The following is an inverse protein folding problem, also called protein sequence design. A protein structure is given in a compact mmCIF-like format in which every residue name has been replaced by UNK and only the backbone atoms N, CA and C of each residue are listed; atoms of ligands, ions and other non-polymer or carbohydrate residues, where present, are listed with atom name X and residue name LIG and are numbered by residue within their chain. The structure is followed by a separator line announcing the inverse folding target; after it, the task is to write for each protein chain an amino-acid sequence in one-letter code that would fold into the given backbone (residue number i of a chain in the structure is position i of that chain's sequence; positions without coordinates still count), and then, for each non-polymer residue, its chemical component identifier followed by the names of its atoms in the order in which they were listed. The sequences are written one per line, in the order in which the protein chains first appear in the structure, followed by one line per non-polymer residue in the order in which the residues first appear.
data_IF_419676326796
#
_entry.id   IF_419676326796
#
_cell.length_a   1.000
_cell.length_b   1.000
_cell.length_c   1.000
_cell.angle_alpha   90.00
_cell.angle_beta   90.00
_cell.angle_gamma   90.00
#
_symmetry.space_group_name_H-M   'P 1'
#
loop_
_entity.id
_entity.type
_entity.pdbx_description
1 polymer ?
#
# COMPACT_ATOMS: atom_id res chain seq x y z
N UNK A 1 2.45 2.85 -60.94
CA UNK A 1 2.08 2.05 -60.07
C UNK A 1 3.25 1.50 -58.99
N UNK A 2 4.32 1.46 -59.75
CA UNK A 2 5.89 1.13 -58.72
C UNK A 2 6.44 2.31 -57.67
N UNK A 3 6.28 2.47 -58.46
CA UNK A 3 6.74 4.23 -57.66
C UNK A 3 5.76 4.64 -56.43
N UNK A 4 4.29 4.39 -56.28
CA UNK A 4 3.37 4.75 -55.43
C UNK A 4 4.16 3.69 -54.59
N UNK A 5 4.30 2.03 -54.85
CA UNK A 5 3.87 0.92 -54.01
C UNK A 5 5.43 1.38 -53.52
N UNK A 6 6.56 1.75 -53.78
CA UNK A 6 7.56 2.02 -52.93
C UNK A 6 7.96 3.21 -52.17
N UNK A 7 7.07 4.23 -52.66
CA UNK A 7 7.07 5.24 -51.61
C UNK A 7 6.40 4.92 -50.08
N UNK A 8 4.95 4.12 -50.32
CA UNK A 8 4.05 3.69 -49.71
C UNK A 8 5.34 2.75 -48.43
N UNK A 9 6.19 2.08 -48.87
CA UNK A 9 6.91 1.35 -48.40
C UNK A 9 7.94 1.68 -47.69
N UNK A 10 8.14 2.86 -48.21
CA UNK A 10 9.67 3.90 -47.41
C UNK A 10 9.05 4.71 -46.36
N UNK A 11 7.84 4.93 -46.44
CA UNK A 11 6.87 5.68 -45.54
C UNK A 11 6.36 4.83 -43.97
N UNK A 12 6.02 3.36 -44.24
CA UNK A 12 6.08 1.95 -43.50
C UNK A 12 6.85 2.09 -43.01
N UNK A 13 8.07 2.23 -43.47
CA UNK A 13 9.37 1.26 -42.70
C UNK A 13 9.78 2.60 -41.73
N UNK A 14 10.08 3.98 -42.14
CA UNK A 14 10.35 4.94 -41.42
C UNK A 14 9.26 5.40 -40.18
N UNK A 15 7.59 4.78 -40.16
CA UNK A 15 6.99 5.07 -39.41
C UNK A 15 7.29 3.74 -38.28
N UNK A 16 7.46 2.91 -38.77
CA UNK A 16 8.07 1.49 -37.89
C UNK A 16 9.33 2.27 -36.84
N UNK A 17 10.50 2.48 -37.69
CA UNK A 17 11.52 2.88 -37.12
C UNK A 17 10.95 4.10 -35.95
N UNK A 18 10.08 4.75 -36.67
CA UNK A 18 10.01 6.04 -35.48
C UNK A 18 9.74 5.44 -34.28
N UNK A 19 8.60 4.11 -34.06
CA UNK A 19 8.25 3.77 -33.15
C UNK A 19 9.06 2.45 -32.43
N UNK A 20 10.00 1.94 -32.96
CA UNK A 20 10.59 1.37 -32.46
C UNK A 20 11.61 2.05 -31.29
N UNK A 21 12.31 3.46 -32.20
CA UNK A 21 12.63 4.37 -31.40
C UNK A 21 12.36 5.04 -30.51
N UNK A 22 11.09 5.22 -30.12
CA UNK A 22 10.07 5.45 -29.13
C UNK A 22 10.21 4.48 -27.77
N UNK A 23 10.17 3.39 -28.58
CA UNK A 23 10.32 1.86 -27.52
C UNK A 23 11.46 1.89 -26.28
N UNK A 24 12.51 2.12 -27.41
CA UNK A 24 13.87 2.11 -27.17
C UNK A 24 14.45 3.44 -26.20
N UNK A 25 13.85 4.29 -26.85
CA UNK A 25 13.94 5.51 -25.72
C UNK A 25 13.18 5.27 -24.40
N UNK A 26 12.17 4.96 -24.04
CA UNK A 26 11.76 4.40 -23.47
C UNK A 26 12.04 3.28 -22.28
N UNK A 27 13.05 2.18 -22.70
CA UNK A 27 13.29 1.24 -22.11
C UNK A 27 13.46 1.23 -20.69
N UNK A 28 14.22 2.14 -19.75
CA UNK A 28 13.88 2.49 -18.95
C UNK A 28 13.37 3.42 -18.03
N UNK A 29 11.83 3.35 -19.01
CA UNK A 29 11.18 4.22 -17.97
C UNK A 29 9.84 3.48 -17.35
N UNK A 30 9.76 3.79 -16.05
CA UNK A 30 8.98 2.77 -15.27
C UNK A 30 7.33 2.67 -15.53
N UNK A 31 7.05 1.47 -15.56
CA UNK A 31 5.57 0.91 -16.07
C UNK A 31 5.15 1.20 -17.78
N UNK A 32 6.44 1.96 -18.45
CA UNK A 32 6.12 2.01 -19.93
C UNK A 32 5.90 0.66 -20.88
N UNK A 33 4.43 1.28 -21.46
CA UNK A 33 3.82 0.31 -22.54
C UNK A 33 4.47 0.18 -24.09
N UNK A 34 5.12 -0.28 -24.91
CA UNK A 34 5.61 -0.54 -25.43
C UNK A 34 4.45 -0.69 -26.55
N UNK A 35 5.20 0.48 -28.48
CA UNK A 35 3.68 0.30 -29.21
C UNK A 35 4.39 -0.32 -30.11
N UNK A 36 3.50 -0.83 -30.89
CA UNK A 36 3.52 -1.65 -32.46
C UNK A 36 2.98 -0.97 -33.61
N UNK A 37 3.69 -0.27 -34.70
CA UNK A 37 2.70 -0.32 -36.14
C UNK A 37 2.70 -1.38 -36.63
N UNK A 38 1.12 -0.65 -36.70
CA UNK A 38 0.17 -1.84 -37.48
C UNK A 38 -0.20 -1.07 -38.89
N UNK A 39 0.15 -2.41 -39.86
CA UNK A 39 0.00 -2.06 -41.60
C UNK A 39 -1.19 -2.42 -41.89
N UNK A 40 -1.60 -1.81 -42.68
CA UNK A 40 -2.94 -2.72 -44.11
C UNK A 40 -2.17 -2.72 -45.43
N UNK A 41 -2.64 -3.56 -46.08
CA UNK A 41 -2.44 -3.30 -47.65
C UNK A 41 -3.44 -2.32 -48.49
N UNK A 42 -3.47 -2.22 -49.85
CA UNK A 42 -4.09 -1.11 -49.84
C UNK A 42 -4.25 -1.89 -51.72
N UNK A 43 -5.63 -1.79 -51.88
CA UNK A 43 -6.30 -2.23 -53.02
C UNK A 43 -7.01 -1.56 -53.48
N UNK A 44 -6.76 -1.43 -54.79
CA UNK A 44 -7.32 -0.24 -55.91
C UNK A 44 -8.72 -0.96 -56.33
N UNK A 45 -9.95 -1.06 -55.53
CA UNK A 45 -10.74 -1.72 -56.25
C UNK A 45 -11.51 -0.43 -57.36
N UNK A 46 -11.24 -0.55 -58.03
CA UNK A 46 -11.66 -0.48 -59.84
C UNK A 46 -13.35 -1.01 -60.32
N UNK A 47 -14.38 -0.78 -59.58
CA UNK A 47 -15.45 -1.70 -60.45
C UNK A 47 -15.96 -2.74 -59.05
N UNK A 48 -16.86 -3.16 -59.68
CA UNK A 48 -17.47 -4.64 -58.84
C UNK A 48 -16.45 -5.77 -59.16
N UNK A 49 -15.32 -6.00 -60.20
CA UNK A 49 -14.48 -7.12 -60.41
C UNK A 49 -13.47 -6.86 -60.22
N UNK A 50 -12.96 -7.57 -59.01
CA UNK A 50 -11.67 -7.72 -58.54
C UNK A 50 -11.10 -8.77 -59.35
N UNK A 51 -10.05 -8.58 -60.03
CA UNK A 51 -9.23 -9.12 -61.57
C UNK A 51 -8.57 -10.14 -60.29
N UNK A 52 -8.72 -11.28 -60.51
CA UNK A 52 -7.42 -12.55 -59.83
C UNK A 52 -6.18 -12.11 -60.00
N UNK A 53 -5.62 -10.92 -61.01
CA UNK A 53 -4.33 -10.77 -61.17
C UNK A 53 -4.24 -9.26 -61.01
N UNK A 54 -4.93 -8.26 -60.13
CA UNK A 54 -4.70 -7.37 -59.71
C UNK A 54 -3.40 -7.01 -58.68
N UNK A 55 -2.06 -6.39 -59.25
CA UNK A 55 -1.31 -6.64 -58.17
C UNK A 55 -1.77 -4.95 -57.18
N UNK A 56 -1.63 -4.78 -55.52
CA UNK A 56 -1.58 -4.45 -54.57
C UNK A 56 -1.28 -2.94 -55.00
N UNK A 57 -1.27 -2.32 -54.56
CA UNK A 57 -1.06 -0.51 -54.44
C UNK A 57 -0.67 0.27 -53.23
N UNK A 58 0.29 -0.69 -52.64
CA UNK A 58 1.06 -0.64 -51.18
C UNK A 58 0.72 -0.92 -50.56
N UNK A 59 0.77 -0.70 -49.07
CA UNK A 59 0.64 -0.45 -47.45
C UNK A 59 0.73 0.96 -47.21
N UNK A 60 -0.31 1.23 -45.55
CA UNK A 60 -0.84 2.30 -45.28
C UNK A 60 -0.58 2.00 -43.43
N UNK A 61 0.11 2.69 -42.77
CA UNK A 61 0.08 2.76 -41.52
C UNK A 61 -1.92 2.95 -41.19
N UNK A 62 -2.07 1.73 -40.37
CA UNK A 62 -3.37 1.93 -39.81
C UNK A 62 -3.71 2.39 -38.46
N UNK A 63 -2.78 1.72 -37.32
CA UNK A 63 -2.65 2.00 -36.28
C UNK A 63 -1.29 1.91 -35.08
N UNK A 64 -1.48 2.86 -34.41
CA UNK A 64 0.22 2.15 -32.97
C UNK A 64 -0.64 1.75 -31.72
N UNK A 65 -0.50 0.08 -32.05
CA UNK A 65 -1.12 -0.53 -31.17
C UNK A 65 -0.42 -0.47 -30.31
N UNK A 66 -0.74 0.22 -28.59
CA UNK A 66 -0.20 -0.41 -27.36
C UNK A 66 -0.11 -1.61 -26.74
N UNK A 67 1.48 -2.27 -26.15
CA UNK A 67 1.47 -3.81 -26.05
C UNK A 67 1.22 -3.61 -24.53
N UNK A 68 -0.02 -4.04 -24.20
CA UNK A 68 0.26 -4.03 -22.33
C UNK A 68 0.46 -5.24 -21.51
N UNK A 69 1.67 -5.72 -22.29
CA UNK A 69 2.43 -7.06 -21.90
C UNK A 69 3.07 -6.09 -20.36
N UNK A 70 2.88 -7.12 -19.43
CA UNK A 70 3.26 -6.89 -18.35
C UNK A 70 5.08 -6.87 -18.45
N UNK A 71 5.96 -5.44 -18.00
CA UNK A 71 7.41 -5.35 -17.95
C UNK A 71 8.21 -6.47 -16.45
N UNK A 72 9.44 -6.65 -16.67
CA UNK A 72 9.87 -7.56 -15.29
C UNK A 72 9.68 -6.73 -14.11
N UNK A 73 9.83 -6.99 -13.15
CA UNK A 73 9.20 -6.35 -11.95
C UNK A 73 10.69 -6.58 -11.20
N UNK A 74 11.41 -5.09 -10.66
CA UNK A 74 12.56 -5.10 -10.07
C UNK A 74 12.24 -4.13 -8.61
N UNK A 75 13.32 -5.17 -7.60
CA UNK A 75 12.79 -4.93 -5.89
C UNK A 75 13.58 -3.62 -6.25
N UNK A 76 13.10 -2.53 -5.01
CA UNK A 76 13.46 -1.33 -4.66
C UNK A 76 13.62 -1.21 -2.74
N UNK A 77 14.78 -0.08 -2.37
CA UNK A 77 14.41 0.34 -1.28
C UNK A 77 13.21 0.87 -0.90
N UNK A 78 12.57 1.46 -1.48
CA UNK A 78 11.31 2.47 -1.21
C UNK A 78 10.04 1.46 -0.95
N UNK A 79 9.46 2.10 0.50
CA UNK A 79 8.07 1.37 0.63
C UNK A 79 6.89 1.72 -0.37
N UNK A 80 7.33 2.91 -0.47
CA UNK A 80 6.44 3.68 -1.90
C UNK A 80 6.39 3.22 -3.44
N UNK A 81 7.38 2.88 -3.45
CA UNK A 81 7.30 2.11 -5.17
C UNK A 81 6.64 0.80 -4.82
N UNK A 82 5.11 0.89 -6.02
CA UNK A 82 4.88 -0.28 -6.11
C UNK A 82 4.75 -0.93 -7.32
N UNK A 83 4.37 -2.32 -7.41
CA UNK A 83 4.34 -2.60 -8.97
C UNK A 83 3.00 -3.44 -8.58
N UNK A 84 2.33 -4.17 -10.01
CA UNK A 84 1.26 -4.66 -10.05
C UNK A 84 1.60 -6.54 -10.75
N UNK A 85 1.54 -7.22 -10.22
CA UNK A 85 1.85 -8.48 -10.88
C UNK A 85 0.56 -9.01 -11.11
N UNK A 86 0.61 -8.88 -12.82
CA UNK A 86 -0.71 -9.63 -13.13
C UNK A 86 -1.58 -8.33 -14.11
N UNK A 87 -2.69 -8.43 -13.96
CA UNK A 87 -3.75 -7.57 -14.55
C UNK A 87 -4.01 -6.69 -13.86
N UNK A 88 -4.44 -5.04 -14.68
CA UNK A 88 -5.28 -3.79 -13.43
C UNK A 88 -4.22 -2.59 -13.83
N UNK A 89 -4.03 -1.28 -13.35
CA UNK A 89 -3.95 0.11 -13.39
C UNK A 89 -3.68 0.38 -11.62
N UNK A 90 -3.08 1.19 -11.75
CA UNK A 90 -2.82 2.30 -10.26
C UNK A 90 -4.40 3.28 -10.52
N UNK A 91 -5.23 3.42 -9.80
CA UNK A 91 -6.04 4.51 -9.88
C UNK A 91 -5.78 5.80 -9.39
N UNK A 92 -5.51 6.67 -10.12
CA UNK A 92 -4.44 7.96 -9.83
C UNK A 92 -5.68 9.28 -9.72
N UNK A 93 -5.95 10.61 -8.87
CA UNK A 93 -6.87 11.36 -9.15
C UNK A 93 -5.81 12.07 -9.82
N UNK A 94 -6.05 13.63 -10.75
CA UNK A 94 -5.79 14.81 -11.60
C UNK A 94 -5.85 15.64 -11.04
N UNK A 95 -6.92 16.24 -10.31
CA UNK A 95 -8.08 16.63 -9.63
C UNK A 95 -9.04 17.23 -10.83
N UNK A 96 -9.03 16.57 -12.15
CA UNK A 96 -9.92 16.94 -13.21
C UNK A 96 -10.58 15.42 -13.44
N UNK A 97 -10.31 14.24 -12.86
CA UNK A 97 -10.82 13.11 -13.13
C UNK A 97 -9.80 12.15 -12.65
N UNK A 98 -10.32 10.70 -12.79
CA UNK A 98 -9.51 9.67 -12.71
C UNK A 98 -8.49 9.53 -13.36
N UNK A 99 -7.61 8.83 -13.34
CA UNK A 99 -6.35 8.60 -14.72
C UNK A 99 -5.88 7.41 -14.05
N UNK A 100 -5.49 6.37 -14.69
CA UNK A 100 -4.67 5.27 -14.76
C UNK A 100 -3.41 5.07 -14.95
N UNK A 101 -2.80 4.74 -14.25
CA UNK A 101 -1.04 4.48 -14.28
C UNK A 101 -0.40 2.67 -14.14
N UNK A 102 0.52 2.39 -14.58
CA UNK A 102 1.36 1.00 -14.32
C UNK A 102 2.54 1.72 -13.63
N UNK A 103 3.29 2.98 -13.89
CA UNK A 103 4.10 3.64 -12.89
C UNK A 103 3.94 3.63 -11.43
N UNK A 104 4.18 2.69 -10.54
CA UNK A 104 4.18 2.75 -9.52
C UNK A 104 6.03 3.68 -8.45
N UNK A 105 5.86 4.08 -9.07
CA UNK A 105 7.62 5.09 -8.58
C UNK A 105 6.58 5.97 -7.77
N UNK A 106 5.67 6.09 -6.51
CA UNK A 106 5.16 7.54 -5.71
C UNK A 106 6.17 7.42 -4.85
N UNK A 107 5.72 8.83 -4.53
CA UNK A 107 6.32 9.81 -2.96
C UNK A 107 5.15 10.86 -2.39
N UNK A 108 5.70 11.10 -1.12
CA UNK A 108 5.28 11.67 -0.26
C UNK A 108 5.25 13.27 -0.76
N UNK A 109 3.95 13.76 -0.42
CA UNK A 109 4.30 15.32 -0.64
C UNK A 109 4.47 15.98 1.10
N UNK A 110 4.51 17.44 1.19
CA UNK A 110 4.87 17.91 2.33
C UNK A 110 3.42 18.05 3.43
N UNK A 111 2.21 17.21 2.69
CA UNK A 111 1.17 17.59 3.67
C UNK A 111 1.02 15.86 3.49
N UNK A 112 1.20 14.72 3.40
CA UNK A 112 1.45 13.56 3.56
C UNK A 112 1.08 13.19 2.16
N UNK A 113 0.35 13.80 1.19
CA UNK A 113 -0.45 12.79 0.11
C UNK A 113 0.72 11.69 -0.94
N UNK A 114 -0.11 10.70 -1.05
CA UNK A 114 1.10 9.77 -1.60
C UNK A 114 1.01 10.34 -2.95
N UNK A 115 1.47 10.84 -4.14
CA UNK A 115 1.44 11.26 -5.62
C UNK A 115 2.33 10.80 -6.72
N UNK A 116 1.90 10.82 -7.72
CA UNK A 116 2.89 10.51 -8.71
C UNK A 116 3.88 11.46 -8.96
N UNK A 117 4.65 10.87 -10.05
CA UNK A 117 5.95 12.34 -10.37
C UNK A 117 5.06 13.25 -10.65
N UNK A 118 4.00 13.63 -11.28
CA UNK A 118 3.06 15.05 -12.23
C UNK A 118 2.77 15.03 -10.92
N UNK A 119 2.12 14.72 -9.75
CA UNK A 119 1.53 15.09 -8.65
C UNK A 119 -0.10 14.69 -8.73
N UNK A 120 -0.41 13.45 -9.10
CA UNK A 120 -1.45 12.50 -9.03
C UNK A 120 -1.74 12.35 -8.04
N UNK A 121 -2.85 12.24 -7.00
CA UNK A 121 -2.91 11.33 -5.79
C UNK A 121 -3.12 10.07 -6.06
N UNK A 122 -2.52 9.22 -5.65
CA UNK A 122 -2.82 7.83 -5.50
C UNK A 122 -4.20 7.34 -4.55
N UNK A 123 -5.11 6.62 -5.32
CA UNK A 123 -6.51 6.22 -5.22
C UNK A 123 -6.63 5.09 -4.11
N UNK A 124 -7.06 5.37 -3.17
CA UNK A 124 -7.32 4.22 -2.38
C UNK A 124 -8.97 3.63 -1.45
N UNK A 125 -9.61 2.46 -2.03
CA UNK A 125 -10.69 2.59 -0.81
C UNK A 125 -10.30 2.87 1.03
N UNK A 126 -10.96 3.28 1.43
CA UNK A 126 -10.65 4.34 3.10
C UNK A 126 -11.43 2.76 3.60
N UNK A 127 -10.95 2.36 5.54
CA UNK A 127 -10.93 1.57 5.74
C UNK A 127 -12.59 1.89 6.31
N UNK A 128 -13.55 0.51 6.70
CA UNK A 128 -14.52 0.98 7.00
C UNK A 128 -14.51 1.62 8.68
N UNK A 129 -15.48 2.33 9.00
CA UNK A 129 -15.47 2.78 10.35
C UNK A 129 -16.18 1.96 11.38
N UNK A 130 -16.85 0.83 10.92
CA UNK A 130 -17.66 -0.11 11.19
C UNK A 130 -18.01 -1.53 10.82
N UNK A 131 -17.42 -2.60 11.49
CA UNK A 131 -17.09 -4.13 11.26
C UNK A 131 -15.95 -4.37 10.25
N UNK A 132 -14.80 -3.71 10.24
CA UNK A 132 -13.73 -4.31 9.08
C UNK A 132 -13.38 -4.11 8.25
N UNK A 133 -12.00 -4.42 7.21
CA UNK A 133 -12.36 -3.99 5.87
C UNK A 133 -12.27 -2.77 5.01
N UNK A 134 -12.75 -2.54 4.06
CA UNK A 134 -12.72 -1.55 3.30
C UNK A 134 -13.79 -0.99 2.82
N UNK A 135 -14.10 0.00 2.18
CA UNK A 135 -15.36 0.75 1.64
C UNK A 135 -15.00 0.82 0.36
N UNK A 136 -15.41 -0.45 -0.65
CA UNK A 136 -15.42 -0.21 -2.18
C UNK A 136 -15.92 0.88 -2.79
N UNK A 137 -17.09 1.51 -2.68
CA UNK A 137 -18.00 2.22 -2.72
C UNK A 137 -17.39 3.49 -3.47
N UNK A 138 -16.72 4.26 -2.70
CA UNK A 138 -15.56 5.24 -2.83
C UNK A 138 -14.48 5.21 -2.36
N UNK A 139 -13.62 5.97 -2.94
CA UNK A 139 -12.23 6.39 -3.38
C UNK A 139 -11.93 8.03 -3.04
N UNK A 140 -10.68 7.74 -1.99
CA UNK A 140 -10.11 8.87 -1.05
C UNK A 140 -8.82 8.63 -1.85
N UNK A 141 -7.84 10.34 -1.50
CA UNK A 141 -6.83 10.25 -1.75
C UNK A 141 -6.03 9.52 -0.71
N UNK A 142 -4.58 8.84 -0.76
CA UNK A 142 -4.16 8.07 0.15
C UNK A 142 -3.45 9.21 0.41
N UNK A 143 -3.35 9.41 2.09
CA UNK A 143 -3.21 10.33 3.23
C UNK A 143 -1.88 9.82 4.21
N UNK A 144 -0.72 9.92 4.09
CA UNK A 144 0.40 9.51 5.39
C UNK A 144 -0.19 9.91 6.78
N UNK A 145 -0.38 11.16 6.63
CA UNK A 145 0.28 12.21 7.99
C UNK A 145 -1.23 12.45 8.77
N UNK A 146 -2.33 11.78 8.47
CA UNK A 146 -3.59 12.33 9.04
C UNK A 146 -3.71 10.72 9.90
N UNK A 147 -2.42 10.05 10.10
CA UNK A 147 -1.95 8.56 10.59
C UNK A 147 -1.16 8.72 12.23
N UNK A 148 -1.20 10.18 12.82
CA UNK A 148 -0.54 10.00 13.93
C UNK A 148 -1.28 9.26 14.96
N UNK A 149 -0.68 8.34 15.22
CA UNK A 149 -1.36 7.59 16.48
C UNK A 149 -1.63 8.37 17.36
N UNK A 150 -2.87 8.98 17.88
CA UNK A 150 -3.34 9.37 18.88
C UNK A 150 -2.77 8.69 20.33
N UNK A 151 -2.46 9.47 21.49
CA UNK A 151 -2.39 8.53 22.46
C UNK A 151 -3.99 8.14 23.54
N UNK A 152 -3.62 7.00 23.99
CA UNK A 152 -4.69 7.07 24.96
C UNK A 152 -4.63 6.29 25.75
N UNK A 153 -6.29 7.01 26.82
CA UNK A 153 -5.91 6.82 28.21
C UNK A 153 -5.50 5.17 28.39
N UNK A 154 -4.89 4.72 29.35
CA UNK A 154 -4.79 3.70 30.13
C UNK A 154 -6.16 3.48 30.77
N UNK A 155 -6.99 2.44 30.59
CA UNK A 155 -8.23 2.13 31.36
C UNK A 155 -7.94 0.84 32.27
N UNK A 156 -7.60 -0.31 31.56
CA UNK A 156 -7.66 -1.58 31.96
C UNK A 156 -5.69 -2.09 32.01
N UNK A 157 -5.43 -2.96 32.82
CA UNK A 157 -4.25 -3.52 32.79
C UNK A 157 -4.67 -4.59 33.63
N UNK A 158 -3.96 -6.20 33.01
CA UNK A 158 -4.29 -7.72 33.52
C UNK A 158 -3.23 -7.60 34.11
N UNK A 159 -3.03 -7.93 35.16
CA UNK A 159 -1.75 -8.65 36.54
C UNK A 159 -1.42 -10.13 36.22
N UNK A 160 -0.64 -10.70 36.56
CA UNK A 160 -0.66 -12.09 36.51
C UNK A 160 0.24 -12.21 37.89
N UNK A 161 0.28 -12.26 39.01
CA UNK A 161 0.85 -12.72 40.04
C UNK A 161 0.80 -13.93 41.13
N UNK A 162 1.98 -14.54 41.68
CA UNK A 162 1.78 -15.02 42.54
C UNK A 162 1.62 -14.42 44.09
N UNK A 163 0.87 -14.31 45.04
CA UNK A 163 0.84 -13.82 46.67
C UNK A 163 1.93 -15.20 47.48
N UNK A 164 2.60 -15.34 48.11
CA UNK A 164 3.66 -15.78 49.08
C UNK A 164 1.98 -16.25 50.39
N UNK A 165 1.51 -17.49 50.16
CA UNK A 165 0.76 -18.00 51.09
C UNK A 165 1.23 -17.71 52.46
N UNK A 166 2.71 -18.21 52.90
CA UNK A 166 3.25 -18.42 54.36
C UNK A 166 3.54 -16.58 54.47
N UNK A 167 3.20 -15.86 53.24
CA UNK A 167 3.40 -14.10 53.67
C UNK A 167 2.72 -13.65 55.26
N UNK A 168 3.43 -13.03 56.25
CA UNK A 168 2.89 -13.17 57.80
C UNK A 168 2.05 -11.60 57.66
N UNK A 169 0.97 -11.16 58.36
CA UNK A 169 0.53 -9.81 58.20
C UNK A 169 1.15 -8.84 58.90
N UNK A 170 1.43 -7.69 58.17
CA UNK A 170 2.39 -6.62 58.42
C UNK A 170 2.08 -6.54 59.53
N UNK A 171 3.23 -5.73 60.32
CA UNK A 171 2.92 -5.03 61.88
C UNK A 171 2.92 -4.30 62.15
N UNK A 172 2.98 -2.86 60.83
CA UNK A 172 3.05 -2.07 61.13
C UNK A 172 1.83 -1.58 60.50
N UNK A 173 0.71 -1.00 61.30
CA UNK A 173 -0.66 -0.60 60.70
C UNK A 173 -0.33 1.13 61.57
N UNK A 174 -1.21 2.08 60.27
CA UNK A 174 -2.10 1.75 59.14
C UNK A 174 -1.43 1.50 57.77
N UNK A 175 -1.27 1.05 56.68
CA UNK A 175 -0.61 0.60 55.17
C UNK A 175 -0.42 2.54 55.14
N UNK A 176 1.27 2.21 54.58
CA UNK A 176 1.73 3.61 53.96
C UNK A 176 2.81 3.10 53.46
N UNK A 177 2.78 4.08 51.77
CA UNK A 177 3.80 3.59 50.68
C UNK A 177 4.78 4.25 51.48
N UNK A 178 5.04 5.44 52.58
CA UNK A 178 6.94 5.31 52.33
C UNK A 178 7.49 4.44 53.67
N UNK A 179 6.76 3.31 54.45
CA UNK A 179 6.94 2.29 55.67
C UNK A 179 6.38 0.72 54.70
N UNK A 180 7.96 -0.03 54.33
CA UNK A 180 8.08 -0.77 53.72
C UNK A 180 7.59 -1.83 54.81
N UNK A 181 7.50 -1.76 55.91
CA UNK A 181 7.03 -3.11 57.33
C UNK A 181 5.64 -2.98 56.98
N UNK A 182 4.91 -2.03 56.06
CA UNK A 182 3.35 -1.83 56.28
C UNK A 182 2.75 -2.56 54.74
N UNK A 183 3.63 -3.35 54.14
CA UNK A 183 2.83 -4.09 52.75
C UNK A 183 3.75 -5.28 52.69
N UNK A 184 3.50 -6.31 51.99
CA UNK A 184 3.88 -7.75 51.57
C UNK A 184 5.09 -7.16 50.37
N UNK A 185 4.62 -7.27 48.98
CA UNK A 185 4.79 -7.32 47.44
C UNK A 185 4.32 -6.04 47.09
N UNK A 186 4.85 -5.23 46.03
CA UNK A 186 4.02 -4.54 44.81
C UNK A 186 4.39 -4.96 43.28
N UNK A 187 3.57 -4.15 42.85
CA UNK A 187 3.97 -4.37 41.45
C UNK A 187 3.96 -2.96 40.76
N UNK A 188 4.47 -2.35 40.17
CA UNK A 188 4.96 -1.16 39.29
C UNK A 188 4.40 -1.26 37.79
N UNK A 189 3.86 -0.80 37.10
CA UNK A 189 3.74 -0.59 35.72
C UNK A 189 3.65 0.72 35.06
N UNK A 190 3.85 1.34 33.91
CA UNK A 190 3.36 2.52 33.44
C UNK A 190 2.46 2.64 32.47
N UNK A 191 1.44 3.67 33.08
CA UNK A 191 0.27 3.54 32.29
C UNK A 191 0.46 4.92 31.60
N UNK A 192 -1.12 5.40 31.12
CA UNK A 192 -0.71 6.45 29.95
C UNK A 192 -1.89 7.39 30.09
N UNK A 193 -1.77 9.02 30.63
CA UNK A 193 -3.00 9.65 29.93
C UNK A 193 -3.80 9.75 29.10
N UNK A 194 -4.70 10.68 28.89
CA UNK A 194 -5.28 11.01 27.45
C UNK A 194 -4.60 12.16 26.58
N UNK A 195 -3.55 12.48 26.96
CA UNK A 195 -2.34 13.42 26.29
C UNK A 195 -1.19 12.58 25.97
N UNK A 196 -1.21 11.48 26.46
CA UNK A 196 -0.33 10.26 26.03
C UNK A 196 1.30 10.36 27.19
N UNK A 197 0.81 11.51 28.35
CA UNK A 197 1.91 11.66 29.35
C UNK A 197 1.89 10.46 30.13
N UNK A 198 3.19 9.34 30.08
CA UNK A 198 3.44 8.02 31.09
C UNK A 198 3.30 8.59 32.76
N UNK A 199 2.91 7.75 33.47
CA UNK A 199 2.65 7.90 34.56
C UNK A 199 3.05 6.46 35.22
N UNK A 200 3.65 6.70 36.35
CA UNK A 200 4.11 5.50 37.21
C UNK A 200 2.43 4.82 37.99
N UNK A 201 2.25 3.62 38.13
CA UNK A 201 1.23 2.81 38.85
C UNK A 201 1.92 1.98 39.45
N UNK A 202 1.44 1.86 41.00
CA UNK A 202 2.17 0.88 41.86
C UNK A 202 1.24 0.35 42.45
N UNK A 203 0.86 -0.83 42.84
CA UNK A 203 -0.28 -1.63 43.11
C UNK A 203 0.48 -2.43 44.81
N UNK A 204 0.13 -2.08 45.61
CA UNK A 204 0.43 -2.25 47.09
C UNK A 204 -0.15 -3.48 47.27
N UNK A 205 0.44 -4.57 47.84
CA UNK A 205 -0.48 -5.68 48.21
C UNK A 205 0.27 -6.43 49.90
N UNK A 206 -1.36 -6.01 50.30
CA UNK A 206 -0.99 -6.07 52.28
C UNK A 206 -1.61 -7.43 52.29
N UNK A 207 -1.18 -8.08 53.18
CA UNK A 207 -2.20 -9.28 53.83
C UNK A 207 -2.66 -9.22 54.92
N UNK A 208 -4.16 -9.13 54.83
CA UNK A 208 -5.01 -9.05 55.85
C UNK A 208 -5.53 -9.95 56.96
N UNK A 209 -5.71 -11.16 56.34
CA UNK A 209 -5.71 -12.37 57.45
C UNK A 209 -5.25 -13.94 56.45
N UNK A 210 -6.01 -14.91 57.11
CA UNK A 210 -6.05 -15.87 56.33
C UNK A 210 -6.78 -16.05 54.86
N UNK A 211 -6.14 -16.22 53.48
CA UNK A 211 -6.25 -16.69 52.50
C UNK A 211 -6.92 -14.94 52.15
N UNK A 212 -6.97 -13.85 52.62
CA UNK A 212 -6.98 -12.38 52.49
C UNK A 212 -6.50 -10.85 52.34
N UNK A 213 -6.09 -10.68 51.74
CA UNK A 213 -5.32 -9.43 51.06
C UNK A 213 -6.39 -8.28 50.48
N UNK A 214 -5.49 -6.86 50.65
CA UNK A 214 -5.74 -5.69 50.06
C UNK A 214 -5.00 -5.06 49.16
N UNK A 215 -5.17 -4.98 48.21
CA UNK A 215 -4.57 -4.22 47.11
C UNK A 215 -4.63 -2.84 46.84
N UNK A 216 -3.69 -1.87 47.54
CA UNK A 216 -3.77 -0.60 46.91
C UNK A 216 -3.05 -0.11 46.02
N UNK A 217 -3.85 0.76 45.01
CA UNK A 217 -3.43 1.47 44.06
C UNK A 217 -2.81 3.00 43.99
N UNK A 218 -2.04 2.87 43.56
CA UNK A 218 -1.58 4.43 43.76
C UNK A 218 -0.77 4.70 42.50
N UNK A 219 -1.10 6.09 41.65
CA UNK A 219 -0.71 6.44 40.52
C UNK A 219 0.11 7.84 40.65
N UNK A 220 1.46 8.11 40.30
CA UNK A 220 2.35 9.08 40.49
C UNK A 220 2.05 9.43 42.18
N UNK A 221 2.08 8.20 43.14
CA UNK A 221 2.01 8.70 44.14
C UNK A 221 0.57 8.78 44.91
N UNK A 222 -0.42 8.96 44.05
CA UNK A 222 -1.83 9.58 44.64
C UNK A 222 -2.79 7.83 44.42
N UNK A 223 -3.16 8.26 45.98
CA UNK A 223 -4.26 7.10 46.03
C UNK A 223 -5.52 7.08 45.21
N UNK A 224 -5.19 5.81 44.34
CA UNK A 224 -6.51 5.27 43.61
C UNK A 224 -7.25 4.72 44.38
N UNK A 225 -6.97 4.11 46.04
CA UNK A 225 -8.20 3.52 46.40
C UNK A 225 -7.63 2.18 46.55
N UNK A 226 -8.92 1.08 47.26
CA UNK A 226 -8.13 0.06 47.97
C UNK A 226 -9.09 -1.29 48.00
N UNK A 227 -8.88 -2.23 47.46
CA UNK A 227 -9.82 -3.69 46.85
C UNK A 227 -9.12 -4.85 47.77
N UNK A 228 -10.38 -5.44 48.08
CA UNK A 228 -10.32 -6.91 48.83
C UNK A 228 -9.94 -7.54 47.75
N UNK A 229 -9.05 -8.87 48.48
CA UNK A 229 -8.50 -10.33 47.15
C UNK A 229 -8.96 -11.29 48.63
N UNK A 230 -9.50 -12.38 48.04
CA UNK A 230 -9.82 -13.11 48.82
C UNK A 230 -9.16 -14.17 47.61
N UNK A 231 -8.52 -15.63 48.39
CA UNK A 231 -8.59 -17.02 47.90
C UNK A 231 -9.23 -18.16 48.62
N UNK A 232 -9.34 -18.67 47.69
CA UNK A 232 -9.52 -20.07 48.09
C UNK A 232 -8.43 -21.44 48.75
N UNK A 233 -8.75 -21.99 49.08
CA UNK A 233 -8.18 -23.20 49.56
C UNK A 233 -7.20 -24.06 48.67
N UNK A 234 -7.37 -23.62 47.56
CA UNK A 234 -6.75 -24.15 46.49
C UNK A 234 -5.72 -23.38 45.72
N UNK A 235 -5.84 -21.50 46.55
CA UNK A 235 -5.15 -20.51 45.72
C UNK A 235 -5.50 -19.76 44.93
N UNK A 236 -6.54 -20.13 44.45
CA UNK A 236 -7.45 -19.39 43.15
C UNK A 236 -8.15 -18.41 43.87
N UNK A 237 -8.03 -17.21 43.29
CA UNK A 237 -8.49 -16.29 43.46
C UNK A 237 -10.47 -16.12 43.08
N UNK A 238 -10.91 -15.62 44.55
CA UNK A 238 -12.90 -16.03 44.57
C UNK A 238 -13.04 -14.33 44.62
N UNK A 239 -12.50 -13.39 45.14
CA UNK A 239 -13.17 -11.89 45.68
C UNK A 239 -12.05 -10.88 44.64
N UNK A 240 -12.21 -10.42 43.69
CA UNK A 240 -13.92 -10.00 43.56
C UNK A 240 -13.87 -11.41 42.60
N UNK A 241 -15.51 -12.14 42.12
CA UNK A 241 -15.62 -13.07 41.39
C UNK A 241 -15.68 -13.32 39.87
N UNK A 242 -15.50 -11.69 39.27
CA UNK A 242 -14.64 -11.28 37.85
C UNK A 242 -13.50 -11.35 38.03
N UNK A 243 -12.42 -11.43 38.67
CA UNK A 243 -10.98 -10.78 38.81
C UNK A 243 -10.84 -9.46 38.66
N UNK A 244 -11.82 -8.35 38.36
CA UNK A 244 -11.23 -7.14 37.96
C UNK A 244 -11.75 -6.30 39.62
N UNK A 245 -10.45 -5.50 39.95
CA UNK A 245 -10.31 -4.60 40.89
C UNK A 245 -10.70 -3.13 40.14
N UNK A 246 -11.60 -2.52 40.56
CA UNK A 246 -12.08 -1.06 39.70
C UNK A 246 -11.42 0.01 41.08
N UNK A 247 -10.97 0.95 40.56
CA UNK A 247 -9.89 1.92 41.52
C UNK A 247 -10.58 3.37 40.79
N UNK A 248 -10.71 4.26 41.86
CA UNK A 248 -10.95 5.30 41.84
C UNK A 248 -10.28 6.18 40.91
N UNK A 249 -11.25 7.62 40.14
CA UNK A 249 -10.38 8.30 39.12
C UNK A 249 -8.95 9.04 39.73
N UNK A 250 -8.13 9.19 39.24
CA UNK A 250 -6.61 9.87 39.97
C UNK A 250 -7.02 10.91 38.88
N UNK A 251 -6.74 12.31 39.39
CA UNK A 251 -6.06 13.79 38.45
C UNK A 251 -4.71 13.93 38.20
N UNK A 252 -4.12 13.95 37.28
CA UNK A 252 -2.55 14.52 37.42
C UNK A 252 -2.28 15.56 37.18
N UNK A 253 -3.58 16.83 37.04
CA UNK A 253 -3.29 18.24 37.10
C UNK A 253 -2.28 18.80 36.13
N UNK A 254 -2.30 17.78 34.93
CA UNK A 254 -1.41 18.76 33.60
C UNK A 254 -2.78 18.55 32.91
N UNK A 255 -3.99 19.07 33.17
CA UNK A 255 -4.96 19.05 31.76
C UNK A 255 -5.42 17.84 31.08
N UNK A 256 -5.16 16.73 31.89
CA UNK A 256 -5.15 15.73 31.14
C UNK A 256 -6.70 15.16 31.71
N UNK A 257 -7.84 14.29 31.30
CA UNK A 257 -8.66 14.01 31.72
C UNK A 257 -8.33 12.88 33.15
N UNK A 258 -9.52 12.89 34.22
CA UNK A 258 -8.78 11.78 35.05
C UNK A 258 -8.91 10.58 34.51
N UNK A 259 -7.53 9.95 35.15
CA UNK A 259 -7.66 8.33 34.48
C UNK A 259 -8.64 7.59 35.77
N UNK A 260 -9.19 6.94 35.09
CA UNK A 260 -10.01 5.09 36.18
C UNK A 260 -9.19 4.08 35.73
N UNK A 261 -8.91 3.05 36.39
CA UNK A 261 -7.72 1.98 36.51
C UNK A 261 -8.51 0.96 36.95
N UNK A 262 -9.09 -0.05 35.53
CA UNK A 262 -9.44 -1.37 36.56
C UNK A 262 -8.62 -2.29 36.10
N UNK A 263 -8.02 -3.34 36.90
CA UNK A 263 -7.04 -4.60 36.94
C UNK A 263 -7.58 -5.41 37.03
N UNK A 264 -7.57 -6.52 36.06
CA UNK A 264 -7.73 -7.82 35.92
C UNK A 264 -6.91 -8.33 36.27
N UNK A 265 -6.88 -9.10 37.71
CA UNK A 265 -6.33 -10.02 38.93
C UNK A 265 -6.90 -11.35 38.94
N UNK A 266 -7.41 -11.74 37.81
CA UNK A 266 -8.35 -13.30 37.48
C UNK A 266 -6.97 -14.22 37.12
N UNK A 267 -6.04 -13.66 36.81
CA UNK A 267 -4.92 -15.12 37.12
C UNK A 267 -4.15 -14.81 38.18
N UNK A 268 -4.24 -14.39 39.19
CA UNK A 268 -3.64 -13.66 40.35
C UNK A 268 -3.84 -15.21 41.38
N UNK A 269 -2.63 -15.88 42.01
CA UNK A 269 -2.60 -17.00 42.91
C UNK A 269 -1.95 -16.73 44.30
N UNK A 270 -2.43 -17.66 44.88
CA UNK A 270 -1.72 -17.61 46.54
C UNK A 270 -1.35 -19.06 46.25
N UNK A 271 -0.06 -18.96 46.37
CA UNK A 271 0.79 -20.31 46.58
C UNK A 271 1.95 -20.35 47.25
N UNK A 272 2.29 -21.61 48.01
CA UNK A 272 3.46 -21.66 48.58
C UNK A 272 4.88 -20.89 48.70
N UNK A 273 4.86 -20.42 47.02
CA UNK A 273 5.84 -20.40 46.74
C UNK A 273 6.38 -18.65 46.47
N UNK A 274 7.53 -17.96 46.64
CA UNK A 274 7.59 -16.78 46.33
C UNK A 274 6.68 -15.93 45.52
N UNK A 275 6.85 -14.61 46.34
CA UNK A 275 6.16 -13.19 45.00
C UNK A 275 6.81 -13.61 43.87
N UNK A 276 6.20 -13.44 42.64
CA UNK A 276 6.20 -13.57 41.58
C UNK A 276 5.14 -12.68 40.66
N UNK A 277 5.75 -11.50 39.72
CA UNK A 277 4.49 -11.09 39.05
C UNK A 277 5.00 -11.34 37.63
N UNK A 278 4.52 -11.42 36.95
CA UNK A 278 4.63 -11.38 35.13
C UNK A 278 4.64 -10.34 34.83
N UNK A 279 4.59 -10.14 33.11
CA UNK A 279 4.33 -8.68 32.33
C UNK A 279 3.17 -8.11 32.62
N UNK A 280 2.63 -6.93 33.10
CA UNK A 280 1.40 -6.21 32.82
C UNK A 280 1.11 -5.95 31.38
N UNK A 281 -0.09 -6.54 31.28
CA UNK A 281 -0.90 -5.99 29.46
C UNK A 281 -1.46 -5.14 30.11
N UNK A 282 -1.71 -3.83 29.01
CA UNK A 282 -2.42 -2.46 29.39
C UNK A 282 -3.07 -2.24 28.03
N UNK A 283 -4.12 -1.45 28.30
CA UNK A 283 -4.94 -0.93 27.08
C UNK A 283 -4.40 0.83 26.58
N UNK A 284 -3.23 1.21 27.49
CA UNK A 284 -2.95 2.73 26.88
C UNK A 284 -2.20 2.81 26.28
N UNK A 285 -1.77 3.64 25.13
CA UNK A 285 -0.47 3.94 24.85
C UNK A 285 -0.26 5.60 24.59
N UNK A 286 0.95 5.73 24.51
CA UNK A 286 1.68 6.99 23.97
C UNK A 286 1.30 7.47 22.94
N UNK A 287 1.34 8.80 22.47
CA UNK A 287 1.10 9.27 20.82
C UNK A 287 2.51 8.81 19.86
N UNK A 288 2.23 7.95 18.76
CA UNK A 288 2.78 7.09 17.96
C UNK A 288 3.53 8.27 16.97
N UNK A 289 4.33 8.68 16.52
CA UNK A 289 5.06 8.87 15.33
C UNK A 289 4.96 8.13 14.01
N UNK A 290 4.60 8.24 13.04
CA UNK A 290 4.69 7.13 11.83
C UNK A 290 6.22 6.90 12.20
N UNK A 291 6.47 5.68 11.72
CA UNK A 291 7.92 4.94 12.03
C UNK A 291 8.52 4.06 10.30
N UNK A 292 7.23 3.33 10.07
CA UNK A 292 7.45 3.35 8.53
C UNK A 292 5.95 2.37 7.94
N UNK A 293 5.93 2.16 6.84
CA UNK A 293 4.91 2.19 5.60
C UNK A 293 5.04 0.88 5.72
N UNK A 294 3.84 -0.22 5.88
CA UNK A 294 3.77 -1.44 4.90
C UNK A 294 2.91 -1.48 4.11
N UNK A 295 3.10 -2.34 2.74
CA UNK A 295 1.79 -2.82 2.07
C UNK A 295 1.62 -4.46 1.30
N UNK A 296 0.64 -4.96 1.82
CA UNK A 296 0.75 -6.19 1.34
C UNK A 296 -0.08 -6.57 0.41
N UNK A 297 -0.05 -7.94 0.28
CA UNK A 297 -0.23 -7.97 -1.19
C UNK A 297 -1.67 -8.11 -1.72
N UNK A 298 -2.59 -8.02 -0.89
CA UNK A 298 -4.25 -7.44 -1.31
C UNK A 298 -3.99 -5.83 -1.28
N UNK A 299 -2.70 -4.94 -1.41
CA UNK A 299 -2.71 -3.46 -1.78
C UNK A 299 -2.94 -2.96 -0.46
N UNK A 300 -3.23 -3.54 0.81
CA UNK A 300 -3.65 -2.94 2.33
C UNK A 300 -2.23 -1.93 2.64
N UNK A 301 -2.86 -0.72 2.50
CA UNK A 301 -1.67 0.43 3.15
C UNK A 301 -1.72 0.49 4.84
N UNK A 302 -0.59 -0.08 5.76
CA UNK A 302 -0.88 -0.31 6.84
C UNK A 302 0.44 0.55 7.36
N UNK A 303 0.14 1.80 8.30
CA UNK A 303 0.74 2.41 9.00
C UNK A 303 1.35 1.89 10.05
N UNK A 304 2.78 1.69 10.63
CA UNK A 304 3.29 0.86 11.79
C UNK A 304 3.92 2.38 12.68
N UNK A 305 3.60 2.93 13.90
CA UNK A 305 3.86 3.56 14.69
C UNK A 305 5.04 3.33 15.75
N UNK A 306 5.80 4.19 16.27
CA UNK A 306 7.20 4.52 16.94
C UNK A 306 6.65 3.91 18.59
N UNK A 307 5.09 3.46 18.46
CA UNK A 307 4.30 3.35 19.87
C UNK A 307 3.77 1.46 19.62
N UNK A 308 4.41 0.90 18.62
CA UNK A 308 4.12 -0.31 18.29
C UNK A 308 2.89 -0.31 17.77
N UNK A 309 1.72 0.52 17.71
CA UNK A 309 0.62 0.75 17.44
C UNK A 309 0.74 0.43 15.62
N UNK A 310 -0.75 0.23 15.02
CA UNK A 310 -0.67 -0.13 13.71
C UNK A 310 -1.65 1.08 13.49
N UNK A 311 -2.06 1.17 11.94
CA UNK A 311 -3.28 1.48 11.40
C UNK A 311 -3.49 0.93 10.35
N UNK A 312 -4.58 0.99 9.66
CA UNK A 312 -4.73 0.81 7.92
C UNK A 312 -5.47 2.12 7.38
N UNK A 313 -4.59 2.49 6.56
CA UNK A 313 -5.00 3.67 6.02
C UNK A 313 -5.94 3.91 4.51
N UNK A 314 -5.60 2.67 3.90
CA UNK A 314 -6.23 2.04 3.30
C UNK A 314 -6.05 0.97 2.08
N UNK A 315 -6.88 0.74 1.02
CA UNK A 315 -6.63 -0.23 0.03
C UNK A 315 -6.29 0.27 -1.17
N UNK A 316 -5.32 0.11 -2.19
CA UNK A 316 -4.92 0.11 -3.39
C UNK A 316 -5.92 -0.06 -4.11
N UNK A 317 -6.61 1.16 -4.70
CA UNK A 317 -7.49 1.00 -5.87
C UNK A 317 -7.22 0.44 -7.04
N UNK A 318 -7.64 -0.62 -7.35
CA UNK A 318 -7.18 -1.15 -8.99
C UNK A 318 -7.87 -0.80 -10.18
N UNK A 319 -7.71 -0.79 -11.17
CA UNK A 319 -9.02 -0.46 -12.86
C UNK A 319 -8.61 -1.48 -13.73
N UNK A 320 -9.29 -1.79 -14.31
CA UNK A 320 -8.93 -2.48 -15.41
C UNK A 320 -10.12 -2.52 -16.07
N UNK A 321 -10.06 -2.90 -17.61
CA UNK A 321 -10.70 -2.25 -18.83
C UNK A 321 -11.05 -3.34 -19.75
N UNK A 322 -12.23 -3.19 -20.15
CA UNK A 322 -12.65 -4.53 -21.33
C UNK A 322 -11.90 -4.40 -22.98
N UNK A 323 -11.59 -2.78 -23.06
CA UNK A 323 -10.86 -2.87 -24.07
C UNK A 323 -9.81 -1.99 -23.73
N UNK A 324 -8.27 -2.72 -23.87
CA UNK A 324 -7.25 -1.84 -23.07
C UNK A 324 -6.42 -0.77 -24.43
N UNK A 325 -6.87 -1.48 -25.61
CA UNK A 325 -6.81 -0.50 -26.87
C UNK A 325 -7.65 0.84 -27.14
N UNK A 326 -8.45 0.93 -26.50
CA UNK A 326 -9.39 2.25 -25.91
C UNK A 326 -8.92 3.06 -25.43
N UNK A 327 -7.77 2.85 -24.35
CA UNK A 327 -7.26 3.89 -23.90
C UNK A 327 -6.52 5.26 -24.16
N UNK A 328 -6.57 6.28 -23.81
CA UNK A 328 -5.79 7.01 -24.35
C UNK A 328 -4.58 7.55 -23.54
N UNK A 329 -3.31 7.76 -24.14
CA UNK A 329 -2.34 8.16 -23.36
C UNK A 329 -2.15 9.84 -23.26
N UNK A 330 -1.68 9.81 -22.08
CA UNK A 330 -2.01 11.28 -22.37
C UNK A 330 -0.18 12.36 -21.69
N UNK A 331 0.53 10.76 -21.96
CA UNK A 331 1.83 11.16 -21.50
C UNK A 331 2.63 10.80 -20.44
N UNK A 332 3.60 10.85 -20.22
CA UNK A 332 4.14 10.33 -18.58
C UNK A 332 3.30 8.82 -17.67
N UNK A 333 3.47 8.07 -18.82
CA UNK A 333 3.07 6.75 -18.28
C UNK A 333 1.65 6.49 -17.72
N UNK A 334 0.50 7.83 -18.48
CA UNK A 334 -0.81 7.78 -17.60
C UNK A 334 -2.02 7.72 -18.41
N UNK A 335 -3.01 7.01 -18.57
CA UNK A 335 -3.98 7.07 -19.40
C UNK A 335 -5.45 7.18 -19.10
N UNK A 336 -6.09 7.64 -19.87
CA UNK A 336 -7.65 7.89 -19.62
C UNK A 336 -8.27 7.38 -20.00
N UNK A 337 -9.85 7.02 -19.60
CA UNK A 337 -10.65 5.94 -20.12
C UNK A 337 -11.18 6.83 -21.15
N UNK A 338 -11.84 6.12 -22.19
CA UNK A 338 -12.33 6.84 -23.35
C UNK A 338 -13.65 6.29 -23.43
N UNK A 339 -14.43 6.19 -24.54
CA UNK A 339 -15.82 5.48 -24.77
C UNK A 339 -15.56 3.94 -25.13
N UNK A 340 -14.35 4.01 -26.28
CA UNK A 340 -13.59 2.72 -26.76
C UNK A 340 -13.39 2.21 -25.59
N UNK A 341 -12.58 2.30 -24.60
CA UNK A 341 -12.44 1.45 -23.84
C UNK A 341 -12.92 0.73 -22.59
N UNK A 342 -14.31 1.10 -22.77
CA UNK A 342 -15.59 1.02 -22.17
C UNK A 342 -15.33 1.83 -20.69
N UNK A 343 -16.24 1.34 -19.74
CA UNK A 343 -15.76 1.69 -18.00
C UNK A 343 -15.12 1.14 -17.45
N UNK A 344 -14.60 1.64 -15.99
CA UNK A 344 -13.35 1.49 -15.86
C UNK A 344 -14.42 0.23 -14.97
N UNK A 345 -13.82 -1.06 -14.54
CA UNK A 345 -13.95 -1.84 -13.79
C UNK A 345 -13.28 -2.11 -12.90
N UNK A 346 -13.38 -1.23 -11.23
CA UNK A 346 -12.95 -1.13 -10.01
C UNK A 346 -12.79 -2.32 -9.13
N UNK A 347 -11.68 -2.68 -8.86
CA UNK A 347 -11.42 -3.23 -7.63
C UNK A 347 -10.18 -3.44 -6.79
N UNK A 348 -9.88 -4.47 -6.21
CA UNK A 348 -8.81 -5.00 -5.12
C UNK A 348 -7.78 -6.19 -5.34
N UNK A 349 -6.69 -5.58 -5.16
CA UNK A 349 -5.37 -6.24 -5.39
C UNK A 349 -5.73 -7.70 -5.13
N UNK A 350 -5.77 -8.70 -5.81
CA UNK A 350 -5.59 -10.01 -5.71
C UNK A 350 -7.15 -10.51 -6.03
N UNK A 351 -7.68 -9.49 -6.19
CA UNK A 351 -9.47 -10.03 -6.07
C UNK A 351 -9.73 -10.03 -8.01
N UNK A 352 -10.65 -11.40 -8.09
CA UNK A 352 -11.20 -11.61 -9.45
C UNK A 352 -9.70 -11.75 -10.37
N UNK A 353 -9.81 -10.57 -11.59
CA UNK A 353 -9.34 -10.20 -12.57
C UNK A 353 -7.86 -9.61 -12.30
N UNK A 354 -7.97 -9.17 -11.14
CA UNK A 354 -7.17 -8.02 -10.79
C UNK A 354 -5.27 -9.17 -9.91
N UNK A 355 -4.37 -8.19 -10.45
CA UNK A 355 -3.04 -8.93 -9.76
C UNK A 355 -2.97 -8.36 -8.66
N UNK A 356 -1.93 -9.02 -8.15
CA UNK A 356 -1.15 -8.56 -6.77
C UNK A 356 -0.70 -7.26 -6.87
N UNK A 357 -0.77 -6.23 -5.62
CA UNK A 357 0.12 -5.27 -5.64
C UNK A 357 1.61 -5.86 -4.72
N UNK A 358 2.57 -5.32 -5.03
CA UNK A 358 4.40 -5.61 -4.32
C UNK A 358 4.47 -4.03 -4.08
N UNK A 359 5.07 -4.02 -2.33
CA UNK A 359 5.82 -3.12 -2.32
C UNK A 359 7.42 -3.34 -2.30
N UNK A 360 8.06 -1.94 -2.76
CA UNK A 360 9.78 -1.96 -2.54
C UNK A 360 9.70 -2.46 -4.23
N UNK A 361 8.66 -2.31 -4.64
CA UNK A 361 9.54 -2.85 -6.17
C UNK A 361 8.57 -2.00 -7.09
N UNK A 362 9.28 -2.27 -8.80
CA UNK A 362 8.83 -1.59 -9.55
C UNK A 362 8.58 -1.93 -10.86
N UNK A 363 7.75 -1.85 -11.64
CA UNK A 363 7.62 -2.54 -13.04
C UNK A 363 8.38 -1.67 -13.99
N UNK A 364 9.06 -2.48 -14.74
CA UNK A 364 10.39 -2.10 -15.54
C UNK A 364 9.23 -2.05 -16.82
N UNK A 365 9.87 -1.14 -17.84
CA UNK A 365 9.74 -0.72 -19.47
C UNK A 365 8.69 -2.01 -19.78
N UNK A 366 8.03 -2.24 -20.35
CA UNK A 366 7.69 -3.84 -20.79
C UNK A 366 8.62 -3.94 -22.64
N UNK A 367 9.05 -2.63 -23.02
CA UNK A 367 10.64 -2.92 -24.07
C UNK A 367 11.80 -2.76 -23.43
N UNK A 368 12.28 -3.23 -21.86
CA UNK A 368 13.35 -3.10 -21.23
C UNK A 368 14.56 -4.13 -22.19
N UNK A 369 13.67 -5.15 -22.73
CA UNK A 369 14.95 -5.98 -23.40
C UNK A 369 14.89 -5.13 -24.79
N UNK A 370 15.91 -4.12 -24.69
CA UNK A 370 16.95 -3.44 -25.64
C UNK A 370 17.46 -4.08 -27.12
N UNK A 371 17.89 -5.59 -26.47
CA UNK A 371 18.45 -6.52 -27.44
C UNK A 371 17.06 -6.81 -28.59
N UNK A 372 16.18 -7.22 -28.29
CA UNK A 372 14.61 -7.13 -28.74
C UNK A 372 14.77 -6.28 -29.91
N UNK A 373 14.25 -4.78 -28.86
CA UNK A 373 14.15 -3.50 -29.62
C UNK A 373 15.35 -2.93 -30.96
N UNK A 374 16.72 -3.56 -30.68
CA UNK A 374 17.66 -3.37 -31.83
C UNK A 374 17.67 -4.25 -32.96
N UNK A 375 16.95 -5.34 -32.39
CA UNK A 375 16.87 -6.51 -33.95
C UNK A 375 15.90 -5.89 -34.46
N UNK A 376 14.92 -5.29 -34.02
CA UNK A 376 13.26 -5.10 -34.41
C UNK A 376 13.93 -3.62 -35.54
N UNK A 377 14.81 -2.92 -34.99
CA UNK A 377 15.42 -1.30 -35.72
C UNK A 377 16.52 -1.86 -36.77
N UNK A 378 16.95 -2.88 -36.89
CA UNK A 378 17.46 -3.55 -38.14
C UNK A 378 16.96 -3.78 -38.61
N UNK A 379 15.39 -4.90 -38.91
CA UNK A 379 14.95 -5.29 -39.73
C UNK A 379 14.10 -4.25 -40.16
N UNK A 380 13.92 -2.80 -39.66
CA UNK A 380 12.89 -2.13 -39.92
C UNK A 380 14.08 -1.44 -40.90
N UNK A 381 15.51 -0.89 -40.85
CA UNK A 381 15.96 -0.24 -41.51
C UNK A 381 17.00 -0.61 -42.69
N UNK A 382 16.99 -2.09 -42.79
CA UNK A 382 16.82 -2.90 -43.98
C UNK A 382 15.56 -3.08 -44.64
N UNK A 383 14.62 -2.97 -44.17
CA UNK A 383 13.06 -2.82 -44.92
C UNK A 383 13.04 -1.10 -45.83
N UNK A 384 14.04 -0.25 -44.96
CA UNK A 384 13.72 1.24 -45.69
C UNK A 384 14.75 1.30 -46.76
N UNK A 385 15.96 0.71 -46.40
CA UNK A 385 16.94 0.14 -47.43
C UNK A 385 16.78 0.24 -48.87
N UNK A 386 16.36 -1.44 -48.32
CA UNK A 386 15.51 -1.97 -49.33
C UNK A 386 14.44 -1.31 -50.65
N UNK A 387 13.39 -0.28 -49.90
CA UNK A 387 12.16 0.22 -50.96
C UNK A 387 13.38 1.83 -51.02
N UNK A 388 14.27 1.92 -50.87
CA UNK A 388 15.17 3.00 -51.16
C UNK A 388 15.41 2.68 -52.35
N UNK A 389 16.40 1.22 -52.19
CA UNK A 389 16.97 0.84 -53.42
C UNK A 389 16.07 0.84 -54.65
N UNK A 390 14.88 -0.15 -54.53
CA UNK A 390 13.67 -0.24 -55.12
C UNK A 390 13.56 1.18 -56.29
N UNK A 391 13.63 2.23 -55.43
CA UNK A 391 13.09 3.54 -55.63
C UNK A 391 13.85 3.81 -56.95
N UNK A 392 14.80 3.93 -56.43
CA UNK A 392 16.39 4.19 -57.34
C UNK A 392 15.89 3.30 -58.59
N UNK A 393 15.48 2.26 -58.78
CA UNK A 393 15.79 1.30 -60.10
C UNK A 393 14.63 1.84 -60.35
N UNK A 394 13.39 1.99 -60.00
CA UNK A 394 12.29 2.61 -60.50
C UNK A 394 12.25 4.22 -61.26
N UNK A 395 13.10 4.88 -60.81
CA UNK A 395 13.58 6.42 -61.14
C UNK A 395 14.50 5.92 -62.85
N UNK A 396 15.25 4.79 -62.32
CA UNK A 396 16.15 4.50 -63.62
C UNK A 396 15.48 4.26 -64.88
N UNK A 397 14.71 3.21 -64.52
CA UNK A 397 13.90 2.75 -65.69
C UNK A 397 12.95 3.81 -66.16
N UNK A 398 11.99 4.94 -65.44
CA UNK A 398 11.60 5.57 -66.01
C UNK A 398 12.37 6.68 -66.76
N UNK A 399 13.55 7.11 -66.40
CA UNK A 399 14.48 8.02 -66.83
C UNK A 399 14.88 7.25 -68.50
N UNK A 400 15.24 5.80 -68.29
CA UNK A 400 16.43 5.16 -69.60
C UNK A 400 14.43 4.84 -70.49
N UNK A 401 13.67 4.28 -70.03
CA UNK A 401 12.06 4.83 -70.97
C UNK A 401 12.04 6.18 -71.61
N UNK A 402 12.06 7.13 -71.03
CA UNK A 402 12.04 8.91 -71.21
C UNK A 402 12.78 9.53 -72.25
N UNK A 403 14.37 8.43 -72.11
CA UNK A 403 15.43 8.67 -72.70
C UNK A 403 15.12 7.89 -74.33
N UNK A 404 14.49 6.51 -74.20
CA UNK A 404 14.35 5.81 -75.71
C UNK A 404 13.14 6.36 -76.46
N UNK A 405 11.66 6.81 -75.68
CA UNK A 405 10.81 7.65 -76.36
C UNK A 405 11.27 9.39 -76.96
N UNK A 406 12.27 9.77 -76.51
CA UNK A 406 12.27 10.95 -77.28
C UNK A 406 13.68 10.69 -78.29
N UNK A 407 14.29 9.58 -78.46
CA UNK A 407 14.46 9.12 -79.69
C UNK A 407 13.81 9.12 -80.95
#
# INVERSE_FOLDING_TARGET
MALNTTLTGINAAQSDLNVISNNLANANTTGFKGSRAEFADVFAVTGNNINATAVGSGTRMTDVAQQFQQGDIETTSNSLDFAISGNGFFTVNTGSGLAYTRAGNFHEDASGNVLTQEGYNLQVYPPNAIGGGFDTSTLKNLNLTTAQSAATASTKAAISANLPSSASVPTTTPFSTSDSDSYNNTTTFNIFDSQGGSHAATVYYVKTGTNSWDAHLFMDGQDAGTQAMTFDAAGKLTTPANGNLAFNPVNFGNGSNPVTMTLNMSNTTQFGTDYSAGAVDKDGNEAGTLSSIDVDSKGVVTANYSNNQTAQLGQVALANFANLQGLRQTGNTTWLASADAGTAVMGSSGSGQFGTVQSGALESSSTADTTSQLVDMIKAQRNYQANAQALTVDNTLASTLFNAISR
#
